data_IF_655905065133
#
_entry.id   IF_655905065133
#
_cell.length_a   1.000
_cell.length_b   1.000
_cell.length_c   1.000
_cell.angle_alpha   90.00
_cell.angle_beta   90.00
_cell.angle_gamma   90.00
#
_symmetry.space_group_name_H-M   'P 1'
#
loop_
_entity.id
_entity.type
_entity.pdbx_description
1 polymer ?
#
# COMPACT_ATOMS: atom_id res chain seq x y z
N UNK A 1 -3.36 22.60 -13.01
CA UNK A 1 -2.99 22.25 -11.74
C UNK A 1 -3.73 21.79 -11.32
N UNK A 2 -4.15 20.21 -10.78
CA UNK A 2 -5.08 20.06 -9.84
C UNK A 2 -4.72 19.92 -8.80
N UNK A 3 -5.99 20.81 -7.73
CA UNK A 3 -5.80 20.70 -6.47
C UNK A 3 -5.65 19.75 -5.79
N UNK A 4 -4.76 19.79 -4.27
CA UNK A 4 -4.79 18.42 -3.67
C UNK A 4 -6.57 17.90 -3.17
N UNK A 5 -7.18 16.80 -3.47
CA UNK A 5 -8.56 16.53 -2.77
C UNK A 5 -8.09 15.93 -1.46
N UNK A 6 -8.83 16.57 -0.03
CA UNK A 6 -8.74 16.30 1.43
C UNK A 6 -9.04 15.05 1.55
N UNK A 7 -7.92 14.41 2.28
CA UNK A 7 -7.95 12.59 3.01
C UNK A 7 -9.96 12.30 3.25
N UNK A 8 -10.47 13.67 4.01
CA UNK A 8 -11.69 13.79 4.47
C UNK A 8 -13.03 13.31 3.78
N UNK A 9 -12.62 14.26 2.34
CA UNK A 9 -13.51 14.05 0.99
C UNK A 9 -13.64 12.98 0.89
N UNK A 10 -12.68 12.03 0.02
CA UNK A 10 -12.14 11.05 -0.31
C UNK A 10 -12.89 9.92 0.67
N UNK A 11 -12.62 9.82 2.26
CA UNK A 11 -13.65 8.91 2.67
C UNK A 11 -14.86 9.28 2.94
N UNK A 12 -15.45 10.44 2.92
CA UNK A 12 -17.19 10.76 2.97
C UNK A 12 -17.47 10.01 1.72
N UNK A 13 -16.77 10.29 0.44
CA UNK A 13 -17.33 9.75 -1.16
C UNK A 13 -17.08 8.20 -0.71
N UNK A 14 -16.63 7.67 -0.38
CA UNK A 14 -16.56 6.50 -0.40
C UNK A 14 -17.48 6.15 0.52
N UNK A 15 -17.87 6.43 2.11
CA UNK A 15 -18.86 6.17 2.58
C UNK A 15 -20.25 6.18 2.08
N UNK A 16 -20.48 7.07 1.00
CA UNK A 16 -21.69 7.46 0.59
C UNK A 16 -21.96 6.55 -1.03
N UNK A 17 -20.85 5.86 -1.25
CA UNK A 17 -21.17 5.15 -1.98
C UNK A 17 -21.43 3.68 -2.32
N UNK A 18 -22.44 3.28 -3.03
CA UNK A 18 -22.44 1.72 -2.83
C UNK A 18 -21.44 0.93 -4.17
N UNK A 19 -20.51 0.32 -3.61
CA UNK A 19 -19.88 -0.77 -4.68
C UNK A 19 -21.09 -1.35 -5.38
N UNK A 20 -21.80 -2.42 -5.18
CA UNK A 20 -22.89 -2.74 -6.27
C UNK A 20 -22.97 -2.04 -7.02
N UNK A 21 -23.42 -0.69 -7.13
CA UNK A 21 -24.29 -0.03 -7.96
C UNK A 21 -23.00 1.25 -8.90
N UNK A 22 -22.21 0.79 -7.92
CA UNK A 22 -20.70 1.65 -9.04
C UNK A 22 -20.01 0.18 -9.96
N UNK A 23 -20.26 -0.59 -9.56
CA UNK A 23 -20.16 -1.86 -10.35
C UNK A 23 -20.91 -2.25 -11.28
N UNK A 24 -22.19 -2.26 -11.14
CA UNK A 24 -23.03 -2.55 -11.55
C UNK A 24 -23.82 -1.93 -13.04
N UNK A 25 -23.01 -0.41 -13.02
CA UNK A 25 -23.25 0.44 -13.98
C UNK A 25 -22.42 0.03 -15.24
N UNK A 26 -21.30 -0.33 -14.60
CA UNK A 26 -20.10 -0.98 -15.96
C UNK A 26 -20.36 -2.35 -16.27
N UNK A 27 -20.32 -3.58 -15.14
CA UNK A 27 -20.94 -4.69 -15.46
C UNK A 27 -22.14 -5.48 -15.34
N UNK A 28 -23.02 -6.44 -15.85
CA UNK A 28 -23.78 -7.47 -15.18
C UNK A 28 -23.40 -7.47 -13.75
N UNK A 29 -23.47 -7.37 -12.87
CA UNK A 29 -23.84 -8.43 -11.55
C UNK A 29 -25.08 -9.33 -11.77
N UNK A 30 -24.91 -10.61 -11.36
CA UNK A 30 -25.54 -11.65 -10.98
C UNK A 30 -25.89 -11.60 -9.48
N UNK A 31 -26.94 -11.95 -8.86
CA UNK A 31 -27.00 -11.80 -7.13
C UNK A 31 -26.37 -13.60 -6.81
N UNK A 32 -25.81 -13.74 -5.88
CA UNK A 32 -25.01 -15.08 -5.36
C UNK A 32 -25.21 -15.08 -3.88
N UNK A 33 -26.32 -15.38 -3.07
CA UNK A 33 -26.49 -15.31 -1.79
C UNK A 33 -26.17 -13.92 -1.45
N UNK A 34 -25.43 -13.95 -0.84
CA UNK A 34 -25.19 -12.32 0.36
C UNK A 34 -24.23 -11.43 -0.89
N UNK A 35 -23.66 -11.64 -2.04
CA UNK A 35 -22.65 -11.11 -2.55
C UNK A 35 -23.21 -11.15 -4.27
N UNK A 36 -22.35 -10.45 -5.12
CA UNK A 36 -22.96 -10.47 -6.15
C UNK A 36 -21.59 -10.87 -7.09
N UNK A 37 -21.86 -11.58 -7.84
CA UNK A 37 -21.36 -12.59 -9.18
C UNK A 37 -20.90 -11.98 -10.53
N UNK A 38 -20.05 -11.96 -11.28
CA UNK A 38 -19.57 -11.87 -13.14
C UNK A 38 -18.83 -12.23 -13.27
N UNK A 39 -18.80 -12.35 -14.96
CA UNK A 39 -17.55 -12.53 -15.57
C UNK A 39 -16.12 -11.39 -15.21
N UNK A 40 -14.89 -11.55 -14.91
CA UNK A 40 -14.44 -10.39 -14.89
C UNK A 40 -14.34 -9.77 -15.57
N UNK A 41 -13.95 -8.07 -15.71
CA UNK A 41 -13.86 -6.88 -16.72
C UNK A 41 -12.28 -7.18 -17.06
N UNK A 42 -11.31 -7.48 -16.23
CA UNK A 42 -9.60 -7.32 -15.79
C UNK A 42 -9.17 -8.41 -16.72
N UNK A 43 -9.69 -9.53 -16.67
CA UNK A 43 -9.52 -10.66 -17.80
C UNK A 43 -10.58 -12.11 -18.71
N UNK A 44 -9.98 -12.04 -19.42
CA UNK A 44 -11.01 -12.92 -20.22
C UNK A 44 -11.08 -14.27 -19.73
N UNK A 45 -12.39 -14.52 -19.52
CA UNK A 45 -13.05 -15.80 -18.52
C UNK A 45 -14.29 -16.25 -18.98
N UNK A 46 -14.51 -17.20 -18.66
CA UNK A 46 -16.06 -18.12 -19.66
C UNK A 46 -16.78 -18.34 -18.31
N UNK A 47 -16.22 -18.48 -17.21
CA UNK A 47 -16.86 -18.80 -15.61
C UNK A 47 -16.65 -17.68 -14.89
N UNK A 48 -17.74 -17.45 -14.53
CA UNK A 48 -17.49 -15.95 -13.33
C UNK A 48 -16.47 -16.36 -12.12
N UNK A 49 -15.99 -15.20 -12.34
CA UNK A 49 -14.66 -15.82 -10.71
C UNK A 49 -14.84 -14.07 -10.49
N UNK A 50 -15.18 -12.96 -10.57
CA UNK A 50 -15.38 -11.61 -10.15
C UNK A 50 -16.32 -11.60 -9.19
N UNK A 51 -16.49 -11.31 -7.88
CA UNK A 51 -17.33 -11.05 -6.76
C UNK A 51 -17.26 -10.21 -5.90
N UNK A 52 -18.15 -9.17 -6.14
CA UNK A 52 -18.82 -7.80 -5.05
C UNK A 52 -19.63 -8.56 -3.80
N UNK A 53 -18.75 -7.73 -2.54
CA UNK A 53 -19.37 -8.01 -1.41
C UNK A 53 -20.01 -6.95 -1.09
N UNK A 54 -21.00 -6.54 -1.04
CA UNK A 54 -22.26 -5.29 -0.70
C UNK A 54 -21.69 -4.67 0.98
N UNK A 55 -21.68 -6.20 1.88
CA UNK A 55 -21.49 -5.71 3.63
C UNK A 55 -20.29 -5.13 3.83
N UNK A 56 -18.99 -5.80 2.72
CA UNK A 56 -17.58 -4.99 3.11
C UNK A 56 -16.97 -3.72 2.31
N UNK A 57 -17.87 -3.55 0.80
CA UNK A 57 -17.86 -2.45 0.00
C UNK A 57 -16.16 -2.94 -0.59
N UNK A 58 -16.27 -4.16 -1.23
CA UNK A 58 -15.06 -4.74 -2.09
C UNK A 58 -15.33 -5.40 -2.98
N UNK A 59 -14.30 -5.36 -3.99
CA UNK A 59 -14.15 -6.55 -4.94
C UNK A 59 -13.07 -7.00 -5.12
N UNK A 60 -13.31 -8.30 -5.38
CA UNK A 60 -12.11 -9.35 -5.73
C UNK A 60 -12.75 -10.19 -6.69
N UNK A 61 -11.38 -10.47 -7.55
CA UNK A 61 -11.99 -11.72 -8.93
C UNK A 61 -10.33 -12.64 -8.18
N UNK A 62 -11.12 -13.92 -8.14
CA UNK A 62 -10.51 -15.52 -7.85
C UNK A 62 -9.77 -15.85 -9.33
N UNK A 63 -10.10 -15.42 -10.26
CA UNK A 63 -9.20 -15.63 -11.34
C UNK A 63 -8.12 -14.58 -11.36
N UNK A 64 -7.85 -13.64 -11.65
CA UNK A 64 -6.84 -12.75 -11.40
C UNK A 64 -6.46 -11.83 -10.88
N UNK A 65 -7.01 -11.94 -9.48
CA UNK A 65 -6.26 -11.92 -8.26
C UNK A 65 -6.88 -9.85 -7.78
N UNK A 66 -7.27 -9.23 -8.91
CA UNK A 66 -7.96 -7.70 -9.20
C UNK A 66 -8.74 -7.73 -7.73
N UNK A 67 -8.44 -6.95 -6.89
CA UNK A 67 -9.11 -6.51 -5.97
C UNK A 67 -9.32 -4.94 -5.18
N UNK A 68 -10.54 -4.54 -4.72
CA UNK A 68 -10.33 -3.09 -4.26
C UNK A 68 -11.97 -2.92 -3.73
N UNK A 69 -11.91 -1.36 -3.78
CA UNK A 69 -13.07 -0.61 -3.11
C UNK A 69 -13.96 -0.10 -4.39
N UNK A 70 -14.94 1.03 -4.57
CA UNK A 70 -15.21 1.01 -5.03
C UNK A 70 -14.11 2.31 -6.19
N UNK A 71 -13.57 3.16 -5.57
CA UNK A 71 -12.56 4.00 -6.29
C UNK A 71 -11.79 3.08 -7.12
N UNK A 72 -11.10 2.33 -6.77
CA UNK A 72 -10.26 1.57 -7.53
C UNK A 72 -10.79 0.47 -8.64
N UNK A 73 -11.69 0.31 -8.11
CA UNK A 73 -12.66 -0.47 -9.52
C UNK A 73 -12.67 0.70 -10.63
N UNK A 74 -13.14 1.74 -10.31
CA UNK A 74 -13.22 2.62 -11.45
C UNK A 74 -11.83 3.18 -12.25
N UNK A 75 -10.98 3.33 -11.36
CA UNK A 75 -9.33 3.27 -11.65
C UNK A 75 -9.21 2.81 -12.49
N UNK A 76 -9.19 1.36 -12.35
CA UNK A 76 -8.78 0.04 -13.04
C UNK A 76 -9.45 -0.21 -14.22
N UNK A 77 -10.53 0.05 -14.02
CA UNK A 77 -11.34 -0.40 -15.25
C UNK A 77 -12.27 0.80 -16.70
N UNK A 78 -11.83 2.28 -16.29
CA UNK A 78 -12.07 3.01 -17.04
C UNK A 78 -10.89 3.28 -17.02
N UNK A 79 -9.82 2.82 -16.80
CA UNK A 79 -8.19 3.77 -17.13
C UNK A 79 -8.59 4.96 -16.36
N UNK A 80 -8.45 5.53 -15.51
CA UNK A 80 -8.44 7.22 -14.48
C UNK A 80 -7.58 7.41 -14.39
N UNK A 81 -6.68 8.63 -14.02
CA UNK A 81 -6.17 8.89 -12.65
C UNK A 81 -7.47 8.70 -11.60
N UNK A 82 -6.58 8.78 -10.30
CA UNK A 82 -6.84 8.78 -9.19
C UNK A 82 -8.17 10.38 -8.92
N UNK A 83 -7.49 11.52 -9.26
CA UNK A 83 -8.59 12.80 -9.21
C UNK A 83 -9.51 12.30 -10.35
N UNK A 84 -9.32 12.15 -11.35
CA UNK A 84 -10.40 11.52 -12.48
C UNK A 84 -11.18 10.34 -11.86
N UNK A 85 -11.17 9.63 -10.92
CA UNK A 85 -12.21 8.69 -10.78
C UNK A 85 -12.58 9.26 -9.70
N UNK A 86 -11.63 10.07 -8.41
CA UNK A 86 -12.82 11.07 -7.24
C UNK A 86 -13.61 11.63 -8.26
N UNK A 87 -13.66 12.51 -9.58
CA UNK A 87 -14.58 13.54 -9.93
C UNK A 87 -15.60 12.93 -10.55
N UNK A 88 -14.89 11.66 -11.29
CA UNK A 88 -16.27 10.81 -11.57
C UNK A 88 -17.43 10.58 -10.83
N UNK A 89 -16.69 9.82 -9.63
CA UNK A 89 -17.48 9.29 -8.37
C UNK A 89 -18.22 10.18 -7.42
N UNK A 90 -17.81 11.26 -7.23
CA UNK A 90 -17.92 12.85 -6.64
C UNK A 90 -19.16 13.35 -7.27
N UNK A 91 -19.22 13.13 -8.60
CA UNK A 91 -20.33 13.67 -9.85
C UNK A 91 -22.00 12.54 -9.60
N UNK A 92 -21.19 11.54 -9.68
CA UNK A 92 -22.34 10.52 -9.73
C UNK A 92 -22.67 10.41 -8.52
N UNK A 93 -22.56 11.13 -6.98
CA UNK A 93 -22.81 11.10 -5.88
C UNK A 93 -23.45 12.06 -5.49
N UNK A 94 -23.78 13.07 -6.70
CA UNK A 94 -23.73 14.52 -6.18
C UNK A 94 -23.27 15.21 -5.59
N UNK A 95 -21.95 15.08 -4.69
CA UNK A 95 -20.69 15.63 -4.68
C UNK A 95 -20.06 16.75 -5.50
N UNK A 96 -19.86 18.24 -4.75
CA UNK A 96 -18.41 18.91 -5.17
C UNK A 96 -17.25 18.53 -4.89
N UNK A 97 -16.18 18.21 -5.65
CA UNK A 97 -14.95 17.73 -5.10
C UNK A 97 -14.15 19.01 -4.71
N UNK A 98 -13.80 19.44 -3.28
CA UNK A 98 -13.22 20.72 -3.41
C UNK A 98 -11.86 20.47 -3.21
N UNK A 99 -11.16 21.41 -4.13
CA UNK A 99 -10.14 21.84 -4.68
C UNK A 99 -9.56 22.77 -3.77
N UNK A 100 -8.69 22.18 -2.35
CA UNK A 100 -8.19 22.70 -1.57
C UNK A 100 -7.00 23.55 -3.03
N UNK A 101 -7.19 24.62 -3.49
CA UNK A 101 -6.19 25.76 -3.35
C UNK A 101 -4.77 25.43 -2.57
N UNK A 102 -4.07 24.75 -2.25
CA UNK A 102 -3.07 24.01 -1.84
C UNK A 102 -2.04 25.43 -1.81
N UNK A 103 -1.96 26.26 -0.50
CA UNK A 103 -1.01 26.62 0.26
C UNK A 103 -0.17 25.48 -0.33
N UNK A 104 0.86 25.62 -0.49
CA UNK A 104 1.99 24.62 -0.91
C UNK A 104 3.02 25.00 0.17
N UNK A 105 2.85 24.97 1.54
CA UNK A 105 3.82 25.34 2.67
C UNK A 105 4.43 23.83 2.48
N UNK A 106 4.57 22.85 1.30
CA UNK A 106 5.93 22.51 1.28
C UNK A 106 6.93 23.26 1.35
N UNK A 107 7.00 23.66 2.33
CA UNK A 107 8.63 23.81 2.89
C UNK A 107 9.34 22.30 3.14
N UNK A 108 9.80 22.11 2.04
CA UNK A 108 10.61 20.62 2.23
C UNK A 108 10.96 20.75 3.13
N UNK A 109 10.07 19.56 3.96
CA UNK A 109 10.50 19.27 4.99
C UNK A 109 12.23 18.78 5.03
N UNK A 110 12.80 19.74 5.27
CA UNK A 110 14.32 19.25 5.51
C UNK A 110 14.42 18.22 6.46
N UNK A 111 15.27 17.36 6.13
CA UNK A 111 15.40 16.13 6.86
C UNK A 111 16.16 16.10 8.09
N UNK A 112 16.25 17.19 8.51
CA UNK A 112 16.90 17.72 9.73
C UNK A 112 16.59 17.90 10.77
N UNK A 113 15.27 17.92 11.26
CA UNK A 113 14.54 18.58 11.95
C UNK A 113 13.71 17.56 13.19
N UNK A 114 13.61 16.85 12.69
CA UNK A 114 12.80 15.46 13.29
C UNK A 114 14.12 15.12 14.67
N UNK A 115 13.65 14.95 15.84
CA UNK A 115 15.06 14.35 16.54
C UNK A 115 15.16 12.67 16.72
N UNK A 116 14.25 12.57 16.13
CA UNK A 116 14.81 11.04 15.58
C UNK A 116 16.11 10.58 14.18
N UNK A 117 15.65 11.02 13.60
CA UNK A 117 16.98 11.43 12.97
C UNK A 117 18.49 11.14 13.18
N UNK A 118 18.85 11.64 14.25
CA UNK A 118 20.32 11.77 14.58
C UNK A 118 20.16 10.40 15.48
N UNK A 119 18.86 10.00 16.16
CA UNK A 119 18.82 8.31 17.03
C UNK A 119 18.88 7.71 16.03
N UNK A 120 18.77 7.79 14.87
CA UNK A 120 18.37 6.76 13.78
C UNK A 120 19.82 6.42 13.23
N UNK A 121 20.45 7.76 12.88
CA UNK A 121 22.10 7.37 12.37
C UNK A 121 22.67 7.21 13.68
N UNK A 122 22.82 7.09 14.86
CA UNK A 122 23.21 6.31 15.45
C UNK A 122 23.26 4.98 15.74
N UNK A 123 22.13 4.69 15.95
CA UNK A 123 21.57 3.16 15.93
C UNK A 123 22.51 2.46 14.47
N UNK A 124 22.31 2.78 13.33
CA UNK A 124 23.02 2.64 11.68
C UNK A 124 24.38 2.51 12.15
N UNK A 125 24.88 3.50 12.79
CA UNK A 125 26.61 2.97 12.99
C UNK A 125 26.88 1.84 14.20
N UNK A 126 25.67 2.21 15.31
CA UNK A 126 25.76 1.27 15.95
C UNK A 126 26.20 -0.39 15.31
N UNK A 127 24.91 -0.63 14.89
CA UNK A 127 24.54 -1.95 13.56
C UNK A 127 25.91 -2.22 12.30
N UNK A 128 26.29 -1.22 12.06
CA UNK A 128 27.43 -1.23 11.11
C UNK A 128 28.98 -1.67 11.42
N UNK A 129 28.95 -1.00 13.17
CA UNK A 129 29.91 -1.50 13.76
C UNK A 129 29.63 -2.67 14.80
N UNK A 130 29.28 -3.10 14.75
CA UNK A 130 28.81 -4.78 15.00
C UNK A 130 29.26 -5.47 14.20
N UNK A 131 28.36 -5.40 12.86
CA UNK A 131 29.16 -6.36 11.70
C UNK A 131 30.76 -6.26 11.90
N UNK A 132 31.15 -5.18 11.90
CA UNK A 132 32.84 -5.52 11.98
C UNK A 132 33.43 -5.76 13.11
N UNK A 133 33.14 -5.69 14.17
CA UNK A 133 33.95 -5.72 15.69
C UNK A 133 32.81 -6.85 16.29
N UNK A 134 32.09 -6.99 16.33
CA UNK A 134 31.09 -7.81 17.32
C UNK A 134 31.81 -9.54 17.76
N UNK A 135 31.56 -10.31 18.61
CA UNK A 135 32.18 -11.27 18.98
C UNK A 135 31.50 -12.67 17.92
N UNK A 136 29.96 -12.24 17.82
CA UNK A 136 29.63 -13.47 17.05
C UNK A 136 29.06 -12.98 15.90
N UNK A 137 30.26 -11.87 15.21
CA UNK A 137 29.29 -10.98 13.66
C UNK A 137 29.84 -12.85 12.81
N UNK A 138 30.67 -13.68 12.72
CA UNK A 138 31.16 -14.35 12.28
C UNK A 138 30.06 -14.98 11.11
N UNK A 139 28.96 -15.73 12.13
CA UNK A 139 27.68 -16.47 10.70
C UNK A 139 27.45 -15.11 10.05
N UNK A 140 26.82 -13.54 10.72
CA UNK A 140 26.30 -13.50 9.81
C UNK A 140 27.32 -12.37 8.37
N UNK A 141 28.66 -12.69 8.61
CA UNK A 141 29.56 -12.61 7.47
C UNK A 141 29.58 -13.55 6.59
N UNK A 142 29.55 -14.72 6.89
CA UNK A 142 29.84 -16.14 6.06
C UNK A 142 28.88 -15.59 5.05
N UNK A 143 27.24 -15.33 5.85
CA UNK A 143 26.34 -15.29 5.30
C UNK A 143 25.99 -14.65 4.13
N UNK A 144 26.57 -13.57 4.40
CA UNK A 144 26.43 -12.37 3.47
C UNK A 144 27.60 -12.44 1.86
N UNK A 145 28.51 -13.42 2.23
CA UNK A 145 29.39 -14.06 1.73
C UNK A 145 29.14 -14.69 0.59
N UNK A 146 28.52 -15.82 1.31
CA UNK A 146 27.65 -16.68 0.83
C UNK A 146 26.38 -16.52 -0.13
N UNK A 147 26.14 -15.36 -0.25
CA UNK A 147 25.26 -14.63 -0.98
C UNK A 147 25.90 -13.24 -1.96
N UNK A 148 27.54 -13.67 -2.30
CA UNK A 148 28.12 -12.75 -3.16
C UNK A 148 28.01 -11.60 -2.55
N UNK A 149 28.12 -10.87 -1.29
CA UNK A 149 28.22 -9.52 -1.12
C UNK A 149 29.59 -9.14 -0.58
N UNK A 150 30.21 -8.07 -1.54
CA UNK A 150 31.42 -7.56 -0.87
C UNK A 150 31.18 -6.95 0.48
N UNK A 151 32.99 -6.74 0.86
CA UNK A 151 32.69 -5.84 2.50
C UNK A 151 31.99 -4.70 1.06
N UNK A 152 32.32 -4.06 0.38
CA UNK A 152 32.06 -2.51 -0.05
C UNK A 152 30.77 -2.85 -0.15
N UNK A 153 29.93 -3.40 -0.81
CA UNK A 153 28.29 -3.62 -0.96
C UNK A 153 28.24 -3.56 0.24
N UNK A 154 28.52 -4.32 0.94
CA UNK A 154 27.74 -4.34 2.58
C UNK A 154 28.31 -2.57 3.45
N UNK A 155 29.10 -1.86 3.11
CA UNK A 155 29.29 -1.05 3.30
C UNK A 155 28.49 0.61 2.64
N UNK A 156 28.77 0.04 1.82
CA UNK A 156 28.03 1.24 0.36
C UNK A 156 26.28 1.28 1.09
N UNK A 157 25.89 -0.19 1.19
CA UNK A 157 24.45 -0.09 1.39
C UNK A 157 24.43 -0.53 3.00
N UNK A 158 25.09 0.02 3.96
CA UNK A 158 24.89 0.41 5.25
C UNK A 158 24.34 -0.82 6.35
N UNK A 159 25.04 -1.96 5.49
CA UNK A 159 24.43 -2.90 6.28
C UNK A 159 25.14 -3.32 7.49
N UNK A 160 24.18 -3.39 8.34
CA UNK A 160 24.48 -3.98 10.25
C UNK A 160 23.91 -5.40 10.41
N UNK A 161 24.79 -5.84 11.87
CA UNK A 161 24.70 -6.81 12.37
C UNK A 161 23.92 -6.36 13.82
N UNK A 162 22.82 -6.93 13.98
CA UNK A 162 21.79 -6.69 15.48
C UNK A 162 21.73 -8.08 15.83
N UNK A 163 22.27 -8.00 16.88
CA UNK A 163 22.56 -9.07 17.52
C UNK A 163 21.47 -9.86 18.63
N UNK A 164 21.37 -10.91 18.13
CA UNK A 164 20.23 -11.68 18.94
C UNK A 164 19.97 -11.68 20.47
N UNK A 165 20.46 -11.30 20.76
CA UNK A 165 20.69 -10.52 22.33
C UNK A 165 19.89 -9.40 22.60
N UNK A 166 19.50 -8.55 21.37
CA UNK A 166 19.05 -7.45 21.79
C UNK A 166 17.59 -7.30 20.43
N UNK A 167 17.00 -8.49 20.12
CA UNK A 167 16.12 -8.36 19.22
C UNK A 167 14.44 -9.22 19.73
N UNK A 168 13.94 -8.76 20.56
CA UNK A 168 12.98 -9.41 21.34
C UNK A 168 12.24 -10.34 20.10
N UNK A 169 12.11 -11.71 20.33
CA UNK A 169 10.97 -12.31 19.85
C UNK A 169 10.20 -11.96 18.61
N UNK A 170 9.59 -11.93 17.86
CA UNK A 170 8.57 -11.21 16.84
C UNK A 170 7.38 -11.76 17.37
N UNK A 171 6.07 -11.47 17.33
CA UNK A 171 4.61 -11.95 18.43
C UNK A 171 4.33 -13.48 17.34
N UNK A 172 4.87 -13.04 15.96
CA UNK A 172 4.62 -14.62 15.06
C UNK A 172 5.69 -15.19 15.38
N UNK A 173 6.62 -14.96 15.76
CA UNK A 173 7.86 -16.51 16.40
C UNK A 173 7.29 -17.36 17.57
N UNK A 174 6.39 -16.62 18.05
CA UNK A 174 5.86 -17.86 19.57
C UNK A 174 4.73 -18.49 19.26
N UNK A 175 4.39 -18.61 17.78
CA UNK A 175 3.35 -19.60 17.39
C UNK A 175 3.70 -20.97 16.90
N UNK A 176 5.39 -21.05 17.19
CA UNK A 176 5.61 -22.89 17.36
C UNK A 176 5.62 -23.44 18.51
#
# INVERSE_FOLDING_TARGET
>A
MAGLIPQSFIDDLINRLDIVDVVSSRVQLKKTGKNYSACCPFHKEKTPSFTVSPDKQFYYCFGCGAGGNALGFVMDHDNLDFPQAVEELARAAGMEVPREQGRRDHKPRQPTDSPLYPLLDAASEFYRQALRSHPTRKAAVDYLKGRGLSGEIARDFGLGFACLLYTSPSPRDKRQ
#
